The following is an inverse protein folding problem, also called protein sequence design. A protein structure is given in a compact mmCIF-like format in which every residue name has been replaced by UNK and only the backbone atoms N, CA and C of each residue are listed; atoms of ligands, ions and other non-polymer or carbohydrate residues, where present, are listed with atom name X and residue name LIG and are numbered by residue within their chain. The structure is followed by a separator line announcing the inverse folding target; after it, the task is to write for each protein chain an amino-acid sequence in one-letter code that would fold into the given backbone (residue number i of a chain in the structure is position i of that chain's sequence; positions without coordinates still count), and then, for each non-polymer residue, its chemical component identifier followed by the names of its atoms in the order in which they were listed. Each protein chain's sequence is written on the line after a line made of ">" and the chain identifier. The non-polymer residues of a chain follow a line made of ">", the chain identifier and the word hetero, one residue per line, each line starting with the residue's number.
data_IF_814987471271
#
_entry.id   IF_814987471271
#
_cell.length_a   1.000
_cell.length_b   1.000
_cell.length_c   1.000
_cell.angle_alpha   90.00
_cell.angle_beta   90.00
_cell.angle_gamma   90.00
#
_symmetry.space_group_name_H-M   'P 1'
#
loop_
_entity.id
_entity.type
_entity.pdbx_description
1 polymer ?
#
# COMPACT_ATOMS: atom_id res chain seq x y z
N UNK A 1 -10.69 33.13 -2.33
CA UNK A 1 -9.35 32.16 -2.12
C UNK A 1 -9.19 31.31 -3.00
N UNK A 2 -8.07 31.38 -3.54
CA UNK A 2 -8.05 29.77 -5.05
C UNK A 2 -6.95 28.83 -4.29
N UNK A 3 -5.88 29.81 -3.44
CA UNK A 3 -4.78 28.98 -2.15
C UNK A 3 -4.94 29.07 -1.03
N UNK A 4 -4.27 28.33 0.15
CA UNK A 4 -4.24 28.36 1.28
C UNK A 4 -2.90 27.84 1.52
N UNK A 5 -1.94 28.49 1.82
CA UNK A 5 -0.88 27.93 2.03
C UNK A 5 -0.91 27.90 3.95
N UNK A 6 -0.49 27.08 4.95
CA UNK A 6 -0.43 26.49 6.06
C UNK A 6 -1.38 25.75 6.58
N UNK A 7 -2.04 25.67 7.37
CA UNK A 7 -3.05 24.55 7.75
C UNK A 7 -4.46 25.16 8.19
N UNK A 8 -5.32 24.29 7.81
CA UNK A 8 -6.94 24.17 8.15
C UNK A 8 -7.87 23.82 9.57
N UNK A 9 -7.71 24.31 9.82
CA UNK A 9 -8.02 23.52 11.31
C UNK A 9 -9.53 24.17 11.70
N UNK A 10 -11.10 23.30 11.67
CA UNK A 10 -12.22 23.30 11.79
C UNK A 10 -13.07 22.54 13.02
N UNK A 11 -12.80 23.12 14.12
CA UNK A 11 -12.99 22.33 15.28
C UNK A 11 -13.98 22.78 16.58
N UNK A 12 -14.51 22.29 16.97
CA UNK A 12 -15.68 22.81 18.08
C UNK A 12 -16.60 23.24 17.77
N UNK A 13 -17.19 23.50 16.32
CA UNK A 13 -18.00 24.05 15.53
C UNK A 13 -19.40 23.97 15.52
N UNK A 14 -20.33 24.47 15.18
CA UNK A 14 -22.04 23.75 15.16
C UNK A 14 -22.10 23.98 14.00
N UNK A 15 -20.87 24.16 13.18
CA UNK A 15 -21.23 23.80 11.25
C UNK A 15 -22.17 22.24 11.19
N UNK A 16 -22.92 22.10 10.06
CA UNK A 16 -23.24 20.87 9.55
C UNK A 16 -22.86 21.21 7.83
N UNK A 17 -22.07 21.65 7.57
CA UNK A 17 -21.61 21.74 5.96
C UNK A 17 -20.15 22.73 6.06
N UNK A 18 -19.50 22.01 5.14
CA UNK A 18 -18.29 23.29 5.37
C UNK A 18 -18.29 23.36 3.85
N UNK A 19 -18.76 23.48 3.07
CA UNK A 19 -19.47 24.79 1.37
C UNK A 19 -19.25 25.56 1.81
N UNK A 20 -19.04 26.48 2.93
CA UNK A 20 -18.65 27.84 2.95
C UNK A 20 -16.49 27.88 2.28
N UNK A 21 -16.18 26.62 2.48
CA UNK A 21 -14.95 26.99 1.86
C UNK A 21 -14.82 27.27 0.38
N UNK A 22 -13.60 27.21 -0.42
CA UNK A 22 -13.70 27.27 -1.69
C UNK A 22 -13.37 26.07 -2.09
N UNK A 23 -14.71 25.37 -3.31
CA UNK A 23 -13.88 24.39 -4.08
C UNK A 23 -12.36 24.26 -4.82
N UNK A 24 -12.07 23.49 -5.10
CA UNK A 24 -10.53 23.54 -5.95
C UNK A 24 -9.82 24.09 -5.39
N UNK A 25 -9.41 24.34 -4.13
CA UNK A 25 -8.54 24.81 -3.52
C UNK A 25 -6.82 24.49 -3.82
N UNK A 26 -6.35 24.91 -4.08
CA UNK A 26 -4.63 24.41 -3.39
C UNK A 26 -4.72 24.82 -2.19
N UNK A 27 -4.02 23.89 -1.60
CA UNK A 27 -3.78 23.45 0.30
C UNK A 27 -2.41 23.12 0.16
N UNK A 28 -1.51 23.97 0.61
CA UNK A 28 -0.14 23.55 0.70
C UNK A 28 -0.03 23.24 1.40
N UNK A 29 0.53 22.33 2.65
CA UNK A 29 -0.53 22.05 3.78
C UNK A 29 1.14 21.12 4.81
N UNK A 30 2.47 21.57 4.38
CA UNK A 30 3.42 20.38 4.38
C UNK A 30 3.98 21.01 6.06
N UNK A 31 3.53 22.12 6.38
CA UNK A 31 3.79 22.35 7.60
C UNK A 31 2.60 22.22 8.95
N UNK A 32 1.54 22.01 8.37
CA UNK A 32 0.20 22.53 9.06
C UNK A 32 -1.03 21.89 9.12
N UNK A 33 -1.17 21.00 8.07
CA UNK A 33 -2.45 19.53 8.13
C UNK A 33 -3.71 20.42 7.72
N UNK A 34 -5.00 19.54 7.62
CA UNK A 34 -6.37 19.70 7.88
C UNK A 34 -6.59 18.91 8.83
N UNK A 35 -7.64 19.56 9.76
CA UNK A 35 -7.80 18.86 11.44
C UNK A 35 -9.27 19.28 11.00
N UNK A 36 -10.28 18.40 11.48
CA UNK A 36 -11.77 18.39 11.61
C UNK A 36 -12.06 17.92 12.33
N UNK A 37 -11.94 18.74 13.75
CA UNK A 37 -12.05 17.95 15.30
C UNK A 37 -13.56 18.02 15.81
N UNK A 38 -13.73 17.31 16.57
CA UNK A 38 -14.82 17.53 18.04
C UNK A 38 -16.19 18.30 17.34
N UNK A 39 -16.77 17.92 15.74
CA UNK A 39 -17.69 19.41 15.58
C UNK A 39 -19.05 17.99 15.80
N UNK A 40 -19.77 18.30 16.38
CA UNK A 40 -21.20 17.74 16.96
C UNK A 40 -22.09 17.45 16.13
N UNK A 41 -22.34 18.51 15.02
CA UNK A 41 -23.45 18.45 13.85
C UNK A 41 -22.75 18.18 12.52
N UNK A 42 -21.53 18.04 12.03
CA UNK A 42 -20.94 18.35 11.32
C UNK A 42 -21.40 17.00 10.24
N UNK A 43 -22.06 16.74 9.17
CA UNK A 43 -22.83 16.05 8.36
C UNK A 43 -21.77 15.90 6.98
N UNK A 44 -21.18 17.33 6.24
CA UNK A 44 -21.35 17.19 4.63
C UNK A 44 -19.75 18.15 5.29
N UNK A 45 -18.56 17.37 4.77
CA UNK A 45 -17.13 17.51 3.89
C UNK A 45 -16.79 17.33 3.07
N UNK A 46 -17.62 16.83 1.60
CA UNK A 46 -17.91 17.33 0.80
C UNK A 46 -16.69 18.04 -0.70
N UNK A 47 -16.21 19.51 -0.03
CA UNK A 47 -15.58 19.88 -0.41
C UNK A 47 -14.10 19.48 -0.69
N UNK A 48 -13.73 18.94 1.20
CA UNK A 48 -12.53 18.57 0.84
C UNK A 48 -11.87 17.62 0.07
N UNK A 49 -12.25 16.33 -0.16
CA UNK A 49 -11.70 15.62 -1.84
C UNK A 49 -11.30 16.31 -2.75
N UNK A 50 -12.18 17.73 -3.27
CA UNK A 50 -11.89 18.78 -3.91
C UNK A 50 -10.84 19.51 -4.11
N UNK A 51 -9.94 19.55 -3.05
CA UNK A 51 -8.95 20.07 -2.72
C UNK A 51 -7.22 19.52 -3.58
N UNK A 52 -6.23 20.09 -4.08
CA UNK A 52 -5.56 19.66 -4.22
C UNK A 52 -4.34 20.22 -3.51
N UNK A 53 -3.84 18.63 -2.40
CA UNK A 53 -3.20 18.88 -1.97
C UNK A 53 -1.24 18.41 -2.28
N UNK A 54 -0.62 19.67 -1.64
CA UNK A 54 0.69 20.05 -2.65
C UNK A 54 1.52 20.19 -0.85
N UNK A 55 2.73 19.51 -0.96
CA UNK A 55 3.63 18.78 0.14
C UNK A 55 4.88 20.07 -0.01
N UNK A 56 4.90 20.70 0.78
CA UNK A 56 6.48 22.10 0.53
C UNK A 56 7.39 21.66 0.66
N UNK A 57 7.99 21.07 -0.18
CA UNK A 57 9.67 20.64 -0.30
C UNK A 57 10.09 19.79 0.22
N UNK A 58 9.64 18.93 1.35
CA UNK A 58 9.30 17.54 2.18
C UNK A 58 9.34 16.69 1.54
N UNK A 59 9.31 15.39 2.18
CA UNK A 59 8.64 14.31 2.07
C UNK A 59 7.74 13.57 2.84
N UNK A 60 7.44 14.18 3.58
CA UNK A 60 5.75 14.21 4.44
C UNK A 60 4.71 14.51 3.37
N UNK A 61 3.70 13.63 3.99
CA UNK A 61 2.93 13.45 2.83
C UNK A 61 1.65 14.91 3.76
N UNK A 62 0.86 15.36 3.41
CA UNK A 62 -0.51 16.36 3.82
C UNK A 62 -0.90 15.82 5.62
N UNK A 63 -0.46 16.08 6.30
CA UNK A 63 -1.47 15.51 7.10
C UNK A 63 -2.49 15.70 7.06
N UNK A 64 -3.78 14.64 7.51
CA UNK A 64 -5.28 14.78 7.29
C UNK A 64 -5.85 14.28 8.78
N UNK A 65 -6.49 15.04 9.33
CA UNK A 65 -7.29 14.05 10.72
C UNK A 65 -8.56 14.77 10.74
N UNK A 66 -9.52 13.61 10.20
CA UNK A 66 -11.50 13.86 11.26
C UNK A 66 -11.64 13.12 11.75
N UNK A 67 -11.44 13.59 13.41
CA UNK A 67 -11.83 13.05 14.30
C UNK A 67 -12.73 13.77 15.53
N UNK A 68 -13.52 12.53 15.36
CA UNK A 68 -15.06 13.04 16.48
C UNK A 68 -16.29 13.85 15.74
N UNK A 69 -16.34 13.37 14.85
CA UNK A 69 -17.38 13.89 14.45
C UNK A 69 -18.39 13.04 13.85
N UNK A 70 -19.59 13.32 15.56
CA UNK A 70 -20.29 12.14 15.37
C UNK A 70 -21.45 11.97 14.29
N UNK A 71 -21.63 13.20 13.69
CA UNK A 71 -22.70 13.28 12.67
C UNK A 71 -22.13 12.71 10.73
N UNK A 72 -20.96 12.36 11.08
CA UNK A 72 -20.12 12.71 9.38
C UNK A 72 -20.17 11.02 9.28
N UNK A 73 -20.89 11.08 8.00
CA UNK A 73 -20.54 9.54 6.89
C UNK A 73 -18.88 9.94 6.08
N UNK A 74 -18.13 8.77 6.51
CA UNK A 74 -16.69 8.99 5.35
C UNK A 74 -16.80 7.89 4.74
N UNK A 75 -17.74 6.84 4.79
CA UNK A 75 -17.61 5.56 3.94
C UNK A 75 -17.27 5.99 2.47
N UNK A 76 -17.77 6.36 1.72
CA UNK A 76 -17.42 7.12 0.52
C UNK A 76 -16.20 8.16 0.01
N UNK A 77 -16.28 9.34 0.89
CA UNK A 77 -15.25 10.57 0.89
C UNK A 77 -14.00 10.08 0.94
N UNK A 78 -13.75 9.73 1.98
CA UNK A 78 -12.15 9.31 1.68
C UNK A 78 -11.49 8.37 0.57
N UNK A 79 -12.61 7.89 -0.39
CA UNK A 79 -12.39 7.24 -1.72
C UNK A 79 -12.48 8.21 -2.87
N UNK A 80 -12.59 9.41 -2.48
CA UNK A 80 -12.94 10.65 -3.67
C UNK A 80 -11.49 11.58 -3.79
N UNK A 81 -11.23 11.73 -5.24
CA UNK A 81 -10.49 12.57 -5.64
C UNK A 81 -9.27 12.74 -4.77
N UNK A 82 -8.70 13.77 -4.30
CA UNK A 82 -7.53 14.21 -3.46
C UNK A 82 -7.17 13.30 -2.10
N UNK A 83 -8.31 12.92 -1.55
CA UNK A 83 -8.28 12.24 -0.50
C UNK A 83 -8.05 10.77 -0.73
N UNK A 84 -7.99 10.33 -1.88
CA UNK A 84 -7.68 8.86 -2.49
C UNK A 84 -6.20 9.06 -2.32
N UNK A 85 -5.18 9.99 -2.81
CA UNK A 85 -4.20 10.42 -2.95
C UNK A 85 -3.08 10.26 -1.56
N UNK A 86 -3.97 10.20 -0.31
CA UNK A 86 -3.12 10.17 0.85
C UNK A 86 -3.12 8.77 1.50
N UNK A 87 -1.64 8.61 1.88
CA UNK A 87 -0.83 7.55 2.24
C UNK A 87 -1.14 7.22 3.61
N UNK A 88 -1.77 8.36 4.57
CA UNK A 88 -1.54 9.08 6.07
C UNK A 88 -3.04 9.75 5.79
N UNK A 89 -4.08 8.98 6.74
CA UNK A 89 -5.20 9.50 7.07
C UNK A 89 -5.64 9.50 8.09
N UNK A 90 -6.17 9.86 9.34
CA UNK A 90 -6.50 9.83 10.80
C UNK A 90 -8.23 9.67 10.92
N UNK A 91 -9.24 8.85 10.53
CA UNK A 91 -10.38 8.89 10.53
C UNK A 91 -10.69 8.06 12.50
N UNK A 92 -11.53 9.14 13.05
CA UNK A 92 -11.75 7.94 14.34
C UNK A 92 -12.74 8.82 15.22
N UNK A 93 -13.88 7.80 15.57
CA UNK A 93 -15.27 9.01 16.14
C UNK A 93 -16.31 9.52 15.21
N UNK A 94 -16.53 9.11 14.50
CA UNK A 94 -17.44 9.41 13.01
C UNK A 94 -18.54 8.37 13.17
N UNK A 95 -19.30 8.69 12.69
CA UNK A 95 -20.71 8.28 12.23
C UNK A 95 -20.47 7.10 11.54
N UNK A 96 -19.62 6.78 10.86
CA UNK A 96 -19.13 5.77 9.87
C UNK A 96 -17.42 6.45 9.24
N UNK A 97 -16.74 5.36 9.68
CA UNK A 97 -15.52 5.52 9.08
C UNK A 97 -15.18 5.16 7.69
N UNK A 98 -14.19 5.95 7.07
CA UNK A 98 -13.89 5.43 5.43
C UNK A 98 -13.45 4.40 5.39
N UNK A 99 -12.61 3.23 6.57
CA UNK A 99 -11.95 1.64 6.15
C UNK A 99 -11.10 1.84 7.50
N UNK A 100 -10.64 0.73 7.55
CA UNK A 100 -9.44 0.24 8.80
C UNK A 100 -8.03 1.01 8.94
N UNK A 101 -7.87 1.83 10.16
CA UNK A 101 -6.89 2.11 10.43
C UNK A 101 -5.50 0.74 10.55
N UNK A 102 -5.14 0.32 9.47
CA UNK A 102 -3.83 -0.47 10.17
C UNK A 102 -2.90 -0.06 11.19
N UNK A 103 -2.77 1.21 12.09
CA UNK A 103 -1.92 1.59 12.93
C UNK A 103 -2.54 1.09 14.15
N UNK A 104 -4.24 0.66 14.53
CA UNK A 104 -4.78 0.58 15.32
C UNK A 104 -5.22 -1.02 15.09
N UNK A 105 -4.42 -2.03 14.11
CA UNK A 105 -4.59 -3.47 13.99
C UNK A 105 -4.04 -3.91 15.12
N UNK A 106 -4.53 -4.96 15.35
CA UNK A 106 -3.94 -5.59 16.91
C UNK A 106 -4.70 -6.80 16.89
N UNK A 107 -4.12 -7.98 18.10
CA UNK A 107 -5.29 -9.43 18.28
C UNK A 107 -6.27 -8.52 19.13
N UNK A 108 -6.24 -7.73 19.46
CA UNK A 108 -7.31 -7.67 20.24
C UNK A 108 -8.65 -6.90 19.84
N UNK A 109 -8.90 -6.36 18.44
CA UNK A 109 -9.59 -5.72 17.70
C UNK A 109 -9.68 -6.06 15.73
N UNK A 110 -9.00 -7.80 15.91
CA UNK A 110 -9.12 -8.82 14.81
C UNK A 110 -10.57 -8.39 13.80
N UNK A 111 -11.82 -8.09 14.76
CA UNK A 111 -12.91 -8.40 14.08
C UNK A 111 -13.28 -6.66 13.18
N UNK A 112 -12.84 -6.05 13.54
CA UNK A 112 -12.65 -4.32 13.05
C UNK A 112 -12.18 -4.54 11.68
N UNK A 113 -11.41 -5.60 11.07
CA UNK A 113 -10.94 -5.76 9.93
C UNK A 113 -11.54 -6.89 9.21
N UNK A 114 -11.85 -8.25 9.66
CA UNK A 114 -12.89 -9.02 9.25
C UNK A 114 -13.69 -8.74 7.89
N UNK A 115 -14.15 -7.34 8.24
CA UNK A 115 -15.44 -7.13 6.86
C UNK A 115 -14.26 -5.99 5.96
N UNK A 116 -13.69 -5.50 6.46
CA UNK A 116 -12.64 -4.49 5.95
C UNK A 116 -12.41 -4.90 4.33
N UNK A 117 -12.12 -3.82 3.31
CA UNK A 117 -11.64 -3.75 1.82
C UNK A 117 -10.82 -3.23 1.79
N UNK A 118 -11.06 -1.84 2.37
CA UNK A 118 -9.62 -1.10 2.21
C UNK A 118 -8.65 -0.59 4.06
N UNK A 119 -7.53 -0.94 3.91
CA UNK A 119 -6.81 -0.43 4.65
C UNK A 119 -5.96 0.78 4.15
N UNK A 120 -6.10 1.88 5.71
CA UNK A 120 -4.81 2.96 5.28
C UNK A 120 -4.11 3.28 6.68
N UNK A 121 -3.00 4.24 6.26
CA UNK A 121 -1.85 4.29 7.39
C UNK A 121 -1.04 2.60 7.51
N UNK A 122 -0.93 1.84 6.47
CA UNK A 122 -0.68 0.93 6.23
C UNK A 122 -0.67 -0.30 7.44
N UNK A 123 0.01 -1.10 7.46
CA UNK A 123 0.39 -2.22 8.25
C UNK A 123 1.76 -2.94 8.41
N UNK A 124 1.27 -3.26 10.04
CA UNK A 124 2.65 -3.80 10.56
C UNK A 124 2.75 -5.03 11.27
N UNK A 125 2.84 -6.04 11.05
CA UNK A 125 2.80 -7.62 11.30
C UNK A 125 3.90 -8.09 12.28
N UNK A 126 4.37 -7.71 13.29
CA UNK A 126 5.72 -8.01 13.62
C UNK A 126 5.65 -9.17 15.10
N UNK A 127 6.23 -10.21 15.13
CA UNK A 127 5.94 -11.19 15.59
C UNK A 127 4.12 -12.08 15.99
N UNK A 128 3.97 -12.17 14.86
CA UNK A 128 2.30 -12.23 14.94
C UNK A 128 2.16 -14.16 13.96
N UNK A 129 1.50 -14.68 14.40
CA UNK A 129 1.56 -15.96 13.80
C UNK A 129 -0.19 -16.26 12.47
N UNK A 130 0.25 -16.55 11.66
CA UNK A 130 -0.80 -16.31 9.69
C UNK A 130 -1.98 -16.42 10.51
N UNK A 131 -2.05 -17.70 11.31
CA UNK A 131 -3.72 -18.85 11.83
C UNK A 131 -4.67 -17.33 12.93
N UNK A 132 -3.59 -16.34 13.56
CA UNK A 132 -4.07 -15.40 13.92
C UNK A 132 -4.82 -14.15 13.82
N UNK A 133 -4.23 -13.95 11.87
CA UNK A 133 -4.64 -12.91 11.52
C UNK A 133 -5.30 -13.69 10.19
N UNK A 134 -5.47 -14.37 9.54
CA UNK A 134 -5.52 -15.22 8.23
C UNK A 134 -7.33 -14.38 8.05
N UNK A 135 -8.29 -14.37 9.08
CA UNK A 135 -9.41 -14.06 8.80
C UNK A 135 -9.69 -12.67 8.51
N UNK A 136 -8.63 -11.99 9.29
CA UNK A 136 -8.96 -10.34 9.72
C UNK A 136 -9.25 -10.12 8.71
N UNK A 137 -7.94 -10.72 7.70
CA UNK A 137 -7.28 -9.77 6.07
C UNK A 137 -7.55 -9.96 5.43
N UNK A 138 -8.33 -11.82 5.39
CA UNK A 138 -8.39 -12.46 4.17
C UNK A 138 -9.27 -11.34 3.07
N UNK A 139 -10.07 -10.42 3.41
CA UNK A 139 -11.01 -9.62 2.65
C UNK A 139 -10.28 -8.13 2.21
N UNK A 140 -9.55 -7.65 2.49
CA UNK A 140 -8.39 -6.47 2.25
C UNK A 140 -8.01 -6.58 0.45
N UNK A 141 -8.13 -5.82 -0.08
CA UNK A 141 -8.06 -5.40 -1.55
C UNK A 141 -7.44 -4.52 -1.56
N UNK A 142 -7.15 -3.55 -0.66
CA UNK A 142 -6.57 -2.32 -0.87
C UNK A 142 -5.86 -1.68 0.12
N UNK A 143 -4.26 -1.78 0.36
CA UNK A 143 -3.47 -1.25 1.07
C UNK A 143 -2.82 0.40 0.70
N UNK A 144 -3.64 1.20 1.60
CA UNK A 144 -2.98 2.52 1.39
C UNK A 144 -1.88 2.52 2.55
N UNK A 145 -0.34 2.90 1.91
CA UNK A 145 0.90 2.75 2.97
C UNK A 145 1.36 1.50 2.70
N UNK A 146 2.24 1.37 3.88
CA UNK A 146 3.35 0.29 3.88
C UNK A 146 2.87 -1.33 4.41
N UNK A 147 3.26 -2.14 3.78
CA UNK A 147 3.10 -3.08 4.55
C UNK A 147 4.25 -3.58 4.75
N UNK A 148 4.49 -3.78 6.28
CA UNK A 148 5.73 -4.42 6.85
C UNK A 148 5.33 -5.81 7.81
N UNK A 149 6.15 -6.55 7.38
CA UNK A 149 6.19 -8.18 8.24
C UNK A 149 7.20 -8.36 8.36
N UNK A 150 7.70 -8.72 9.84
CA UNK A 150 8.93 -9.01 10.31
C UNK A 150 8.55 -9.99 11.25
N UNK A 151 9.63 -10.61 11.35
CA UNK A 151 10.07 -11.70 12.77
C UNK A 151 8.89 -12.69 12.63
N UNK A 152 8.17 -13.06 11.92
CA UNK A 152 6.59 -13.76 12.26
C UNK A 152 7.29 -15.42 11.26
N UNK A 153 6.31 -16.48 11.72
CA UNK A 153 6.42 -17.60 11.46
C UNK A 153 5.75 -18.26 10.00
N UNK A 154 5.34 -16.79 8.95
CA UNK A 154 4.59 -17.56 8.10
C UNK A 154 5.33 -17.96 7.17
N UNK A 155 4.53 -19.10 6.20
CA UNK A 155 5.37 -19.45 5.11
C UNK A 155 5.13 -19.06 3.84
N UNK A 156 4.12 -18.07 3.20
CA UNK A 156 3.98 -17.37 2.18
C UNK A 156 3.02 -15.96 3.06
N UNK A 157 2.26 -15.90 1.89
CA UNK A 157 1.20 -13.95 2.50
C UNK A 157 -0.22 -14.49 1.53
N UNK A 158 -0.71 -15.71 1.20
CA UNK A 158 -1.60 -16.41 1.05
C UNK A 158 -2.82 -15.75 1.67
N UNK A 159 -2.76 -15.65 3.10
CA UNK A 159 -3.89 -15.11 3.94
C UNK A 159 -4.17 -13.46 3.08
N UNK A 160 -3.56 -13.00 2.16
CA UNK A 160 -4.07 -11.81 1.65
C UNK A 160 -4.79 -12.38 0.69
N UNK A 161 -5.18 -13.19 0.91
CA UNK A 161 -6.31 -13.67 -0.23
C UNK A 161 -6.89 -12.66 -1.60
N UNK A 162 -7.61 -11.91 -1.21
CA UNK A 162 -7.90 -10.74 -1.86
C UNK A 162 -7.43 -9.12 -2.44
N UNK A 163 -6.09 -9.28 -1.87
CA UNK A 163 -5.12 -8.21 -2.02
C UNK A 163 -4.80 -8.00 -3.74
N UNK A 164 -5.14 -6.92 -3.93
CA UNK A 164 -4.93 -6.44 -5.53
C UNK A 164 -4.03 -5.16 -5.36
N UNK A 165 -3.97 -4.42 -4.35
CA UNK A 165 -3.14 -3.40 -4.89
C UNK A 165 -2.74 -2.96 -3.21
N UNK A 166 -1.12 -2.24 -3.54
CA UNK A 166 -0.55 -1.44 -2.28
C UNK A 166 -0.38 -0.41 -2.71
N UNK A 167 -0.75 0.51 -2.38
CA UNK A 167 -0.63 2.12 -3.02
C UNK A 167 0.08 3.07 -1.86
N UNK A 168 1.04 3.59 -2.24
CA UNK A 168 1.82 4.62 -1.41
C UNK A 168 2.20 5.77 -2.03
N UNK A 169 2.29 7.69 -1.42
CA UNK A 169 2.70 8.19 -2.03
C UNK A 169 4.46 8.22 -1.38
N UNK A 170 5.29 7.78 -1.88
CA UNK A 170 6.47 8.11 -1.50
C UNK A 170 7.91 8.61 -2.51
N UNK A 171 8.52 9.07 -1.83
CA UNK A 171 10.26 8.98 -2.95
C UNK A 171 10.87 7.59 -2.73
N UNK A 172 11.32 7.27 -1.69
CA UNK A 172 12.27 6.05 -1.32
C UNK A 172 11.72 5.09 -0.41
N UNK A 173 10.65 5.04 -0.21
CA UNK A 173 10.32 4.12 0.60
C UNK A 173 9.72 2.88 0.35
N UNK A 174 10.11 1.60 0.93
CA UNK A 174 10.21 0.77 0.66
C UNK A 174 8.62 0.18 1.21
N UNK A 175 7.62 -0.18 -0.40
CA UNK A 175 6.31 -0.56 -0.01
C UNK A 175 5.79 -1.68 0.90
N UNK A 176 6.56 -2.90 0.20
CA UNK A 176 6.62 -4.20 0.61
C UNK A 176 7.91 -4.67 1.37
N UNK A 177 7.93 -4.69 2.53
CA UNK A 177 8.89 -4.83 3.61
C UNK A 177 8.90 -6.58 4.17
N UNK A 178 9.67 -7.73 3.66
CA UNK A 178 9.69 -8.98 4.04
C UNK A 178 11.11 -9.24 4.82
N UNK A 179 10.79 -9.10 6.04
CA UNK A 179 12.10 -9.19 6.90
C UNK A 179 12.46 -10.23 8.12
N UNK A 180 13.59 -11.07 8.10
CA UNK A 180 13.33 -12.19 9.65
C UNK A 180 12.14 -13.09 9.21
N UNK A 181 11.88 -13.40 8.04
CA UNK A 181 10.49 -14.67 8.41
C UNK A 181 10.99 -15.61 7.93
N UNK A 182 11.54 -16.81 9.01
CA UNK A 182 12.58 -17.54 8.44
C UNK A 182 11.76 -18.92 8.23
N UNK A 183 10.35 -18.68 8.30
CA UNK A 183 9.56 -20.48 7.59
C UNK A 183 8.95 -20.03 6.14
N UNK A 184 9.47 -18.39 5.50
CA UNK A 184 8.97 -18.17 4.17
C UNK A 184 9.65 -18.16 3.25
N UNK A 185 8.74 -19.13 2.34
CA UNK A 185 9.49 -20.38 1.34
C UNK A 185 8.48 -19.53 0.00
N UNK A 186 7.67 -18.62 0.32
CA UNK A 186 7.04 -18.40 -1.41
C UNK A 186 6.45 -16.89 -1.15
N UNK A 187 5.91 -15.67 -1.99
CA UNK A 187 5.37 -14.36 -2.10
C UNK A 187 4.00 -14.94 -1.49
N UNK A 188 3.38 -15.58 -2.49
CA UNK A 188 2.13 -16.14 -3.01
C UNK A 188 1.40 -15.27 -2.87
N UNK A 189 1.42 -13.81 -3.34
CA UNK A 189 0.24 -12.76 -3.39
C UNK A 189 -0.87 -13.56 -4.71
N UNK A 190 -1.67 -14.18 -4.68
CA UNK A 190 -2.40 -14.83 -6.21
C UNK A 190 -3.48 -13.69 -6.88
N UNK A 191 -3.85 -12.66 -6.31
CA UNK A 191 -4.43 -12.13 -6.61
C UNK A 191 -3.89 -10.57 -7.24
N UNK A 192 -3.01 -10.26 -6.84
CA UNK A 192 -1.96 -8.81 -6.32
C UNK A 192 -1.89 -8.29 -7.87
N UNK A 193 -2.22 -7.41 -8.46
CA UNK A 193 -2.20 -6.37 -9.70
C UNK A 193 -1.34 -5.36 -9.30
N UNK A 194 -1.29 -4.53 -8.65
CA UNK A 194 -0.40 -3.43 -8.58
C UNK A 194 0.37 -3.14 -7.35
N UNK A 195 1.77 -1.95 -7.81
CA UNK A 195 2.11 -1.34 -6.29
C UNK A 195 1.96 0.19 -6.72
N UNK A 196 1.30 0.71 -6.54
CA UNK A 196 0.83 2.02 -6.96
C UNK A 196 1.65 3.01 -6.42
N UNK A 197 2.82 3.95 -7.00
CA UNK A 197 3.35 5.00 -6.03
C UNK A 197 2.39 6.38 -6.99
N UNK A 198 2.06 7.07 -5.91
CA UNK A 198 1.06 8.30 -6.53
C UNK A 198 2.49 9.56 -6.49
N UNK A 199 3.50 9.05 -6.01
CA UNK A 199 4.56 10.08 -6.20
C UNK A 199 4.99 10.02 -8.14
N UNK A 200 4.88 10.86 -8.89
CA UNK A 200 5.39 10.69 -9.88
C UNK A 200 6.59 10.54 -9.90
N UNK A 201 7.34 11.04 -9.05
CA UNK A 201 8.81 11.09 -8.98
C UNK A 201 9.81 9.40 -8.44
N UNK A 202 8.65 8.94 -7.72
CA UNK A 202 8.76 7.97 -6.73
C UNK A 202 9.22 6.89 -7.37
N UNK A 203 9.66 5.80 -6.63
CA UNK A 203 9.91 4.37 -7.04
C UNK A 203 9.28 3.39 -6.28
N UNK A 204 9.22 2.40 -6.38
CA UNK A 204 7.89 1.02 -6.20
C UNK A 204 9.10 0.11 -5.57
N UNK A 205 9.79 0.12 -4.30
CA UNK A 205 10.61 -0.39 -3.67
C UNK A 205 9.95 -1.15 -2.73
N UNK A 206 10.64 -2.84 -3.17
CA UNK A 206 10.19 -3.99 -2.06
C UNK A 206 11.59 -3.94 -1.26
N UNK A 207 11.70 -4.79 -0.56
CA UNK A 207 12.49 -5.54 0.14
C UNK A 207 12.20 -7.16 0.83
N UNK A 208 13.28 -7.79 0.65
CA UNK A 208 13.36 -9.18 1.04
C UNK A 208 14.41 -9.41 1.18
N UNK A 209 14.72 -9.75 2.76
CA UNK A 209 15.84 -9.72 3.43
C UNK A 209 15.51 -10.85 4.61
N UNK A 210 16.80 -11.77 4.70
CA UNK A 210 16.71 -13.21 5.99
C UNK A 210 15.36 -14.04 5.87
N UNK A 211 14.98 -14.43 4.79
CA UNK A 211 13.81 -15.24 4.75
C UNK A 211 14.30 -16.77 4.70
N UNK A 212 13.59 -17.85 3.92
CA UNK A 212 13.81 -18.92 4.36
C UNK A 212 15.16 -19.22 3.14
N UNK A 213 16.35 -20.40 3.47
CA UNK A 213 17.13 -20.33 2.61
C UNK A 213 16.66 -21.22 1.18
N UNK A 214 15.47 -21.65 1.60
CA UNK A 214 14.84 -21.76 0.09
C UNK A 214 13.76 -20.98 -0.38
N UNK A 215 13.31 -19.93 -0.15
CA UNK A 215 13.03 -19.23 -0.31
C UNK A 215 13.08 -18.76 -2.08
N UNK A 216 12.09 -18.57 -2.28
CA UNK A 216 12.04 -18.65 -4.51
C UNK A 216 10.80 -17.54 -4.73
N UNK A 217 11.21 -17.02 -5.66
CA UNK A 217 9.97 -16.29 -6.37
C UNK A 217 9.52 -16.92 -7.84
N UNK A 218 8.38 -17.20 -7.85
CA UNK A 218 8.04 -17.74 -9.71
C UNK A 218 8.53 -17.16 -10.43
N UNK A 219 8.98 -17.84 -12.20
CA UNK A 219 9.09 -16.72 -13.16
C UNK A 219 8.14 -15.82 -13.49
N UNK A 220 6.40 -16.47 -12.92
CA UNK A 220 5.10 -14.91 -12.87
C UNK A 220 5.04 -14.35 -12.14
N UNK A 221 6.02 -14.38 -10.76
CA UNK A 221 5.80 -13.29 -10.02
C UNK A 221 6.94 -12.24 -10.08
N UNK A 222 8.30 -13.15 -11.26
CA UNK A 222 9.18 -12.11 -11.37
C UNK A 222 8.61 -10.71 -12.52
N UNK A 223 8.11 -11.72 -13.74
CA UNK A 223 7.42 -10.98 -15.03
C UNK A 223 6.39 -10.03 -14.82
N UNK A 224 5.63 -10.17 -13.58
CA UNK A 224 4.76 -9.53 -12.83
C UNK A 224 5.67 -8.29 -12.43
N UNK A 225 6.52 -8.43 -11.31
CA UNK A 225 7.19 -7.32 -10.87
C UNK A 225 7.95 -6.43 -11.68
N UNK A 226 8.42 -7.20 -12.96
CA UNK A 226 8.52 -6.59 -14.22
C UNK A 226 8.10 -5.37 -14.86
N UNK A 227 6.62 -6.18 -15.61
CA UNK A 227 5.74 -5.38 -15.51
C UNK A 227 5.40 -3.94 -14.86
N UNK A 228 5.28 -4.15 -13.33
CA UNK A 228 4.43 -3.07 -12.77
C UNK A 228 6.07 -2.38 -12.28
N UNK A 229 6.90 -2.24 -12.99
CA UNK A 229 8.33 -1.81 -12.41
C UNK A 229 8.67 -1.57 -11.26
N UNK A 230 8.31 -2.66 -10.44
CA UNK A 230 8.91 -2.92 -8.93
C UNK A 230 10.20 -2.95 -8.84
N UNK A 231 11.13 -2.23 -8.11
CA UNK A 231 12.64 -2.36 -8.03
C UNK A 231 12.49 -3.19 -6.05
N UNK A 232 13.53 -3.55 -6.07
CA UNK A 232 14.30 -4.11 -4.86
C UNK A 232 15.29 -3.48 -4.06
N UNK A 233 15.20 -2.99 -3.14
CA UNK A 233 16.63 -2.69 -2.05
C UNK A 233 17.70 -4.10 -2.08
N UNK A 234 16.81 -4.87 -1.50
CA UNK A 234 17.49 -6.01 -0.99
C UNK A 234 16.58 -7.10 -1.27
N UNK A 235 17.30 -8.58 -2.31
CA UNK A 235 16.79 -9.29 -3.02
C UNK A 235 17.70 -10.74 -2.55
N UNK A 236 17.13 -11.16 -1.70
CA UNK A 236 17.53 -12.42 -1.05
C UNK A 236 16.70 -13.96 -1.80
N UNK A 237 16.38 -13.70 -2.62
CA UNK A 237 15.24 -14.46 -3.22
C UNK A 237 16.22 -16.08 -4.40
N UNK A 238 15.70 -16.74 -4.66
CA UNK A 238 16.18 -17.01 -6.16
C UNK A 238 14.87 -17.31 -6.65
N UNK A 239 15.02 -17.93 -8.26
CA UNK A 239 14.68 -18.68 -8.97
C UNK A 239 13.50 -19.42 -8.60
N UNK A 240 12.35 -19.98 -8.77
CA UNK A 240 11.40 -21.39 -8.44
C UNK A 240 11.99 -22.11 -9.31
N UNK A 241 11.63 -23.59 -8.73
CA UNK A 241 11.95 -24.37 -10.09
C UNK A 241 10.60 -24.61 -10.96
N UNK A 242 10.86 -24.16 -12.70
CA UNK A 242 9.68 -23.66 -13.46
C UNK A 242 8.77 -24.48 -13.41
N UNK A 243 7.43 -24.10 -13.04
CA UNK A 243 6.35 -25.16 -13.70
C UNK A 243 6.37 -25.65 -14.96
N UNK A 244 5.43 -26.54 -15.50
CA UNK A 244 5.15 -27.19 -16.83
C UNK A 244 4.51 -25.72 -17.94
N UNK A 245 3.33 -24.66 -16.93
CA UNK A 245 2.97 -23.95 -17.46
C UNK A 245 3.92 -23.14 -18.09
N UNK A 246 4.87 -22.50 -17.01
CA UNK A 246 5.99 -21.29 -17.14
C UNK A 246 7.01 -22.12 -18.19
N UNK A 247 7.35 -23.38 -18.53
CA UNK A 247 8.24 -24.07 -19.77
C UNK A 247 7.51 -23.30 -20.72
N UNK A 248 5.93 -24.09 -20.93
CA UNK A 248 5.40 -23.82 -22.12
C UNK A 248 4.50 -22.73 -21.99
N UNK A 249 5.11 -21.46 -22.07
CA UNK A 249 4.33 -19.87 -21.79
C UNK A 249 4.91 -19.84 -23.51
N UNK A 250 3.75 -18.94 -24.37
CA UNK A 250 3.98 -18.52 -25.86
C UNK A 250 5.40 -17.20 -25.10
N UNK A 251 5.98 -17.12 -24.57
CA UNK A 251 7.28 -16.14 -24.28
C UNK A 251 8.17 -17.06 -24.18
N UNK A 252 8.90 -17.35 -24.86
CA UNK A 252 10.51 -18.42 -25.17
C UNK A 252 10.80 -17.98 -23.85
N UNK A 253 11.14 -18.84 -23.13
CA UNK A 253 12.23 -19.09 -21.92
C UNK A 253 12.97 -19.71 -22.33
N UNK A 254 14.77 -19.09 -22.20
CA UNK A 254 16.09 -20.12 -22.47
C UNK A 254 16.56 -20.40 -21.53
N UNK A 255 17.63 -21.10 -21.10
CA UNK A 255 18.94 -20.97 -20.18
C UNK A 255 19.90 -21.07 -20.42
N UNK A 256 20.27 -19.25 -19.97
CA UNK A 256 21.25 -19.32 -20.20
C UNK A 256 22.80 -19.95 -20.07
N UNK A 257 23.37 -20.59 -21.76
CA UNK A 257 25.08 -20.80 -21.16
C UNK A 257 25.84 -19.95 -21.44
N UNK A 258 25.80 -19.67 -22.83
CA UNK A 258 26.63 -18.42 -23.69
C UNK A 258 25.86 -17.44 -24.43
N UNK A 259 26.48 -16.22 -24.60
CA UNK A 259 25.04 -15.58 -25.53
C UNK A 259 25.64 -16.13 -27.26
N UNK A 260 26.49 -17.03 -27.67
CA UNK A 260 26.50 -17.82 -28.91
C UNK A 260 25.69 -18.59 -29.55
N UNK A 261 25.38 -19.14 -28.16
CA UNK A 261 24.27 -20.61 -27.91
C UNK A 261 22.80 -19.63 -27.44
N UNK A 262 22.62 -18.58 -27.27
CA UNK A 262 21.23 -18.51 -26.89
C UNK A 262 20.40 -18.38 -28.49
N UNK A 263 19.45 -18.80 -28.18
CA UNK A 263 18.24 -18.49 -29.86
C UNK A 263 17.85 -17.50 -29.77
N UNK A 264 17.74 -17.27 -31.08
CA UNK A 264 17.62 -15.88 -31.92
C UNK A 264 15.71 -15.34 -31.81
N UNK A 265 15.33 -16.16 -30.86
CA UNK A 265 13.73 -15.94 -30.55
C UNK A 265 13.69 -15.70 -28.81
N UNK A 266 14.86 -16.02 -28.44
CA UNK A 266 14.91 -15.88 -26.69
C UNK A 266 14.41 -14.26 -26.39
N UNK A 267 13.36 -13.98 -25.42
CA UNK A 267 13.17 -12.70 -25.03
C UNK A 267 13.21 -13.32 -23.55
N UNK A 268 12.80 -14.10 -22.76
CA UNK A 268 13.31 -14.25 -20.86
C UNK A 268 14.33 -15.26 -20.93
N UNK A 269 15.35 -14.78 -20.19
CA UNK A 269 17.01 -15.65 -20.28
C UNK A 269 17.02 -15.74 -18.82
N UNK A 270 16.98 -17.22 -18.38
CA UNK A 270 17.18 -17.77 -17.16
C UNK A 270 18.64 -18.12 -17.13
N UNK A 271 19.60 -17.62 -15.76
CA UNK A 271 20.88 -17.76 -15.65
C UNK A 271 21.68 -17.10 -15.65
N UNK A 272 22.99 -16.78 -15.02
CA UNK A 272 24.26 -16.37 -14.68
C UNK A 272 24.41 -15.88 -15.93
N UNK A 273 24.40 -14.19 -15.97
CA UNK A 273 24.95 -13.39 -17.07
C UNK A 273 26.29 -12.87 -16.26
N UNK A 274 27.84 -13.00 -16.18
CA UNK A 274 29.27 -13.11 -15.97
C UNK A 274 29.42 -11.52 -17.47
N UNK A 275 29.45 -10.63 -16.99
CA UNK A 275 30.41 -9.64 -17.56
C UNK A 275 31.84 -9.26 -17.03
N UNK A 276 32.45 -9.41 -18.37
CA UNK A 276 33.66 -8.76 -17.85
C UNK A 276 34.47 -7.85 -18.38
#
# INVERSE_FOLDING_TARGET
>A
MTALAGGLRIENSKFTSLSFLPKNMKFICGHYGLFILNNSQLTDISVIPTFTFFEDGGVEECKVEIINNPKLNLEDIVWEEALTELSYLKTEGNLIEGGCDGEKFSLDNLSLFENCQNVYNGLKLYNVSSAQVSSALSNVYLFRGFLDIQNTDYQDLSFLESLQYIQTKTKEKVMLNLQNNPNMTRIALPKLQDFINLNLYGFQYINIENLHPDFCITLTEFQLFFQISVDSLKLHAKLCELTDEEKNQEVPVCYFESISDLDKNCVTIIGNIQIH
#
